data_IF_665157156088
#
_entry.id   IF_665157156088
#
_cell.length_a   1.000
_cell.length_b   1.000
_cell.length_c   1.000
_cell.angle_alpha   90.00
_cell.angle_beta   90.00
_cell.angle_gamma   90.00
#
_symmetry.space_group_name_H-M   'P 1'
#
loop_
_entity.id
_entity.type
_entity.pdbx_description
1 polymer ?
#
# COMPACT_ATOMS: atom_id res chain seq x y z
N UNK A 1 15.81 15.19 -29.70
CA UNK A 1 14.78 14.94 -29.44
C UNK A 1 14.13 13.71 -28.59
N UNK A 2 14.67 12.91 -29.07
CA UNK A 2 14.76 11.83 -28.46
C UNK A 2 15.16 11.77 -27.21
N UNK A 3 16.52 11.62 -27.75
CA UNK A 3 17.72 11.90 -26.53
C UNK A 3 17.47 12.81 -25.36
N UNK A 4 16.94 13.70 -25.80
CA UNK A 4 16.61 14.89 -25.12
C UNK A 4 15.60 14.38 -23.89
N UNK A 5 14.52 13.59 -24.65
CA UNK A 5 13.61 13.43 -23.86
C UNK A 5 13.64 11.76 -22.97
N UNK A 6 14.62 10.90 -23.03
CA UNK A 6 15.24 9.75 -22.17
C UNK A 6 16.02 10.37 -21.49
N UNK A 7 16.91 11.98 -21.46
CA UNK A 7 17.44 12.10 -20.56
C UNK A 7 17.06 13.04 -19.63
N UNK A 8 15.85 13.95 -19.83
CA UNK A 8 14.95 14.50 -19.13
C UNK A 8 14.22 13.55 -17.74
N UNK A 9 13.63 11.99 -19.06
CA UNK A 9 13.18 10.99 -17.99
C UNK A 9 14.12 10.58 -17.00
N UNK A 10 15.53 10.44 -17.09
CA UNK A 10 16.43 9.88 -16.62
C UNK A 10 16.61 10.62 -14.95
N UNK A 11 17.05 11.65 -15.50
CA UNK A 11 17.02 12.97 -14.66
C UNK A 11 15.91 12.87 -13.09
N UNK A 12 14.41 12.48 -13.90
CA UNK A 12 13.01 12.38 -12.84
C UNK A 12 12.80 11.32 -13.06
N UNK A 13 12.84 10.84 -11.73
CA UNK A 13 12.86 9.66 -11.41
C UNK A 13 11.04 9.32 -12.07
N UNK A 14 11.16 8.13 -12.97
CA UNK A 14 9.98 8.01 -13.77
C UNK A 14 9.41 7.61 -12.71
N UNK A 15 7.70 8.01 -12.33
CA UNK A 15 7.11 6.85 -11.56
C UNK A 15 6.19 6.04 -11.45
N UNK A 16 6.83 4.50 -11.11
CA UNK A 16 6.11 3.25 -11.35
C UNK A 16 5.17 3.28 -10.72
N UNK A 17 3.54 2.69 -11.77
CA UNK A 17 2.61 3.05 -11.29
C UNK A 17 1.74 1.37 -11.82
N UNK A 18 1.13 0.97 -10.87
CA UNK A 18 -0.05 -0.42 -11.44
C UNK A 18 -1.28 -0.06 -11.12
N UNK A 19 -2.38 -0.12 -11.82
CA UNK A 19 -3.36 0.10 -11.91
C UNK A 19 -4.29 -1.87 -11.82
N UNK A 20 -4.87 -1.58 -10.71
CA UNK A 20 -5.75 -3.28 -10.77
C UNK A 20 -7.01 -2.53 -10.52
N UNK A 21 -7.79 -3.48 -11.30
CA UNK A 21 -9.13 -3.62 -11.52
C UNK A 21 -10.13 -3.52 -10.67
N UNK A 22 -9.33 -4.79 -9.36
CA UNK A 22 -10.28 -5.42 -7.81
C UNK A 22 -8.83 -5.32 -7.15
N UNK A 23 -9.60 -5.99 -6.05
CA UNK A 23 -9.02 -6.25 -4.83
C UNK A 23 -8.15 -7.45 -5.34
N UNK A 24 -8.41 -8.83 -6.11
CA UNK A 24 -7.48 -9.72 -6.67
C UNK A 24 -6.34 -9.44 -7.10
N UNK A 25 -6.56 -8.45 -8.30
CA UNK A 25 -5.71 -8.30 -8.80
C UNK A 25 -3.89 -7.45 -8.26
N UNK A 26 -4.83 -6.50 -7.42
CA UNK A 26 -3.89 -6.03 -6.51
C UNK A 26 -2.98 -7.04 -5.41
N UNK A 27 -3.68 -8.34 -4.82
CA UNK A 27 -3.33 -9.48 -3.97
C UNK A 27 -2.60 -9.80 -4.96
N UNK A 28 -2.51 -10.40 -6.31
CA UNK A 28 -1.60 -10.85 -6.95
C UNK A 28 -0.58 -10.26 -7.07
N UNK A 29 -0.64 -9.03 -7.32
CA UNK A 29 0.31 -7.66 -7.29
C UNK A 29 1.87 -7.92 -6.26
N UNK A 30 0.96 -8.37 -5.30
CA UNK A 30 1.51 -8.02 -3.89
C UNK A 30 2.58 -9.13 -3.61
N UNK A 31 1.42 -10.56 -4.40
CA UNK A 31 2.22 -12.25 -3.63
C UNK A 31 3.52 -12.06 -4.95
N UNK A 32 3.85 -11.61 -5.84
CA UNK A 32 4.66 -11.68 -6.71
C UNK A 32 5.69 -10.90 -6.30
N UNK A 33 5.31 -9.50 -6.17
CA UNK A 33 6.07 -8.32 -6.17
C UNK A 33 6.55 -7.85 -4.70
N UNK A 34 5.78 -8.13 -3.47
CA UNK A 34 6.08 -8.09 -2.46
C UNK A 34 7.69 -7.46 -1.84
N UNK A 35 8.12 -8.83 -2.13
CA UNK A 35 9.92 -9.29 -1.74
C UNK A 35 10.66 -8.96 -2.42
N UNK A 36 10.16 -8.35 -4.08
CA UNK A 36 11.34 -7.35 -5.02
C UNK A 36 11.15 -6.35 -5.24
N UNK A 37 10.59 -6.05 -4.96
CA UNK A 37 9.80 -4.06 -4.74
C UNK A 37 9.26 -3.59 -3.61
N UNK A 38 9.85 -2.44 -3.23
CA UNK A 38 9.86 -1.43 -2.32
C UNK A 38 8.81 -0.70 -1.87
N UNK A 39 8.19 -0.19 -3.23
CA UNK A 39 7.16 0.33 -3.41
C UNK A 39 6.18 0.43 -4.83
N UNK A 40 5.23 1.39 -4.73
CA UNK A 40 4.33 1.30 -5.76
C UNK A 40 3.10 2.21 -5.92
N UNK A 41 3.45 3.21 -6.73
CA UNK A 41 2.17 3.74 -7.07
C UNK A 41 0.85 2.95 -7.89
N UNK A 42 -0.44 3.01 -6.64
CA UNK A 42 -1.99 2.62 -7.00
C UNK A 42 -2.45 3.19 -7.70
N UNK A 43 -2.90 2.84 -8.77
CA UNK A 43 -3.86 4.36 -9.65
C UNK A 43 -5.32 3.61 -9.19
N UNK A 44 -6.17 4.53 -8.57
CA UNK A 44 -7.60 4.28 -8.46
C UNK A 44 -8.62 5.50 -9.23
N UNK A 45 -9.70 5.04 -9.67
CA UNK A 45 -10.65 5.71 -10.10
C UNK A 45 -11.78 6.25 -9.69
N UNK A 46 -12.12 6.85 -9.35
CA UNK A 46 -13.22 7.73 -8.95
C UNK A 46 -14.63 7.29 -9.32
N UNK A 47 -15.64 6.87 -8.18
CA UNK A 47 -16.79 6.31 -8.53
C UNK A 47 -17.77 6.77 -9.75
N UNK A 48 -17.55 7.90 -10.28
CA UNK A 48 -18.20 8.36 -11.07
C UNK A 48 -17.37 8.27 -12.72
N UNK A 49 -16.43 7.41 -12.74
CA UNK A 49 -15.43 7.51 -13.95
C UNK A 49 -15.78 6.29 -15.50
N UNK A 50 -16.71 5.64 -14.17
CA UNK A 50 -17.18 4.00 -14.92
C UNK A 50 -16.07 3.30 -15.23
N UNK A 51 -15.09 3.83 -14.10
CA UNK A 51 -13.88 2.67 -14.56
C UNK A 51 -13.14 1.44 -13.43
N UNK A 52 -12.90 0.38 -13.69
CA UNK A 52 -13.00 -0.53 -12.25
C UNK A 52 -11.92 0.15 -11.68
N UNK A 53 -12.22 -0.10 -10.10
CA UNK A 53 -10.86 0.21 -9.38
C UNK A 53 -11.41 -0.32 -8.02
N UNK A 54 -10.04 -0.77 -7.40
CA UNK A 54 -10.06 -1.47 -6.46
C UNK A 54 -10.20 0.16 -5.12
N UNK A 55 -11.21 -0.42 -3.84
CA UNK A 55 -11.40 1.05 -3.15
C UNK A 55 -10.12 0.93 -1.98
N UNK A 56 -10.16 2.27 -2.10
CA UNK A 56 -9.17 2.20 -0.69
C UNK A 56 -8.38 1.67 0.50
N UNK A 57 -10.15 1.52 0.85
CA UNK A 57 -10.17 0.20 2.24
C UNK A 57 -9.51 -1.16 1.90
N UNK A 58 -9.83 -1.68 0.54
CA UNK A 58 -9.59 -3.20 0.08
C UNK A 58 -8.33 -3.24 -0.41
N UNK A 59 -7.93 -1.75 -0.50
CA UNK A 59 -6.22 -1.96 -1.19
C UNK A 59 -5.17 -1.88 0.13
N UNK A 60 -5.97 -0.59 0.80
CA UNK A 60 -5.07 -1.56 2.46
C UNK A 60 -5.01 -2.39 3.01
N UNK A 61 -6.60 -3.31 3.16
CA UNK A 61 -6.61 -3.85 3.53
C UNK A 61 -5.48 -5.22 2.91
N UNK A 62 -5.13 -5.63 1.48
CA UNK A 62 -4.27 -6.85 1.19
C UNK A 62 -3.19 -5.50 1.25
N UNK A 63 -2.64 -4.72 1.31
CA UNK A 63 -1.05 -4.17 1.33
C UNK A 63 -0.82 -4.83 2.77
N UNK A 64 -1.67 -4.44 3.83
CA UNK A 64 -1.49 -5.17 5.25
C UNK A 64 -1.17 -6.52 5.32
N UNK A 65 -1.83 -7.22 4.25
CA UNK A 65 -1.59 -8.71 4.39
C UNK A 65 0.21 -9.28 4.35
N UNK A 66 0.55 -7.84 3.41
CA UNK A 66 1.84 -8.41 3.17
C UNK A 66 3.08 -7.59 3.91
N UNK A 67 2.65 -7.11 4.68
CA UNK A 67 3.62 -6.05 5.69
C UNK A 67 3.79 -4.82 4.65
N UNK A 68 3.17 -4.26 3.55
CA UNK A 68 3.09 -2.97 3.28
C UNK A 68 1.93 -1.80 3.50
N UNK A 69 2.20 -0.94 3.52
CA UNK A 69 1.23 0.74 3.88
C UNK A 69 0.90 1.79 3.29
N UNK A 70 -0.04 1.99 2.90
CA UNK A 70 -0.05 3.71 2.06
C UNK A 70 0.49 4.89 2.86
N UNK A 71 0.84 5.61 2.02
CA UNK A 71 1.32 7.16 2.46
C UNK A 71 0.79 8.37 1.92
N UNK A 72 1.39 9.01 0.56
CA UNK A 72 0.96 9.87 0.44
C UNK A 72 0.26 9.56 -1.55
N UNK A 73 -1.44 10.38 -1.22
CA UNK A 73 -2.18 10.52 -2.02
C UNK A 73 -1.85 11.67 -3.38
N UNK A 74 -1.57 11.25 -4.22
CA UNK A 74 -1.42 12.56 -5.90
C UNK A 74 -2.69 12.51 -6.61
N UNK A 75 -3.72 13.72 -6.99
CA UNK A 75 -4.62 13.59 -7.86
C UNK A 75 -3.77 13.73 -9.38
N UNK A 76 -4.39 13.10 -10.05
CA UNK A 76 -3.47 12.91 -12.05
C UNK A 76 -4.36 13.74 -12.52
N UNK A 77 -5.53 13.53 -12.69
CA UNK A 77 -7.11 13.76 -13.55
C UNK A 77 -8.06 14.05 -13.03
N UNK A 78 -9.14 14.30 -13.41
CA UNK A 78 -10.07 15.01 -12.75
C UNK A 78 -11.15 13.65 -11.91
N UNK A 79 -10.73 12.06 -12.46
CA UNK A 79 -11.48 11.38 -11.96
C UNK A 79 -10.29 9.80 -11.95
N UNK A 80 -9.26 10.41 -11.84
CA UNK A 80 -8.25 9.28 -11.03
C UNK A 80 -6.89 10.15 -10.10
N UNK A 81 -6.69 9.34 -9.25
CA UNK A 81 -5.85 9.91 -8.15
C UNK A 81 -4.52 8.67 -8.36
N UNK A 82 -3.33 8.75 -7.57
CA UNK A 82 -2.85 7.42 -7.29
C UNK A 82 -2.09 7.54 -5.98
N UNK A 83 -1.65 6.28 -5.21
CA UNK A 83 -2.10 6.27 -4.19
C UNK A 83 0.03 5.65 -3.51
N UNK A 84 0.26 6.29 -2.57
CA UNK A 84 1.71 5.68 -2.52
C UNK A 84 1.65 4.28 -1.67
N UNK A 85 2.04 3.23 -1.68
CA UNK A 85 2.38 1.77 -1.44
C UNK A 85 3.47 1.63 -1.08
N UNK A 86 4.24 1.40 0.09
CA UNK A 86 5.40 0.69 0.62
C UNK A 86 5.81 -0.36 1.64
N UNK A 87 7.02 -1.04 1.72
CA UNK A 87 7.42 -2.17 2.52
C UNK A 87 7.10 -1.34 4.26
N UNK A 88 6.42 -1.21 5.07
CA UNK A 88 6.24 -0.98 6.42
C UNK A 88 7.91 -1.05 6.80
N UNK A 89 8.43 -0.11 7.43
CA UNK A 89 9.82 0.23 8.08
C UNK A 89 9.37 -0.56 9.53
N UNK A 90 10.49 -1.44 10.28
CA UNK A 90 10.46 -1.96 11.68
C UNK A 90 10.15 -0.88 12.51
N UNK A 91 10.17 0.54 12.39
CA UNK A 91 10.35 1.47 13.16
C UNK A 91 8.81 2.26 13.17
N UNK A 92 8.31 1.71 11.75
CA UNK A 92 6.88 2.12 11.52
C UNK A 92 5.41 2.09 12.77
N UNK A 93 4.92 3.31 13.24
CA UNK A 93 4.07 2.59 14.11
C UNK A 93 2.51 2.42 13.35
N UNK A 94 1.70 2.00 14.51
CA UNK A 94 0.70 1.10 13.96
C UNK A 94 -0.84 2.06 14.25
N UNK A 95 -1.42 2.28 13.73
CA UNK A 95 -3.00 2.87 14.10
C UNK A 95 -3.91 2.25 14.41
N UNK A 96 -4.85 2.84 15.23
CA UNK A 96 -5.73 1.70 16.32
C UNK A 96 -6.73 1.37 14.81
N UNK A 97 -6.91 2.04 13.45
CA UNK A 97 -7.50 1.61 12.65
C UNK A 97 -6.77 0.42 11.80
N UNK A 98 -5.56 0.41 11.86
CA UNK A 98 -5.15 -0.85 11.27
C UNK A 98 -4.60 -1.67 11.91
N UNK A 99 -4.79 -1.45 13.38
CA UNK A 99 -4.55 -2.78 14.37
C UNK A 99 -6.12 -3.56 13.73
N UNK A 100 -6.79 -3.01 13.86
CA UNK A 100 -8.39 -3.49 13.97
C UNK A 100 -8.44 -3.85 12.64
N UNK A 101 -8.18 -3.70 11.15
CA UNK A 101 -7.86 -4.64 10.27
C UNK A 101 -6.69 -5.71 10.04
N UNK A 102 -5.64 -5.63 10.67
CA UNK A 102 -5.64 -6.64 11.30
C UNK A 102 -6.00 -8.07 11.91
N UNK A 103 -6.20 -7.36 13.11
CA UNK A 103 -7.70 -8.52 13.72
C UNK A 103 -8.36 -9.36 12.76
N UNK A 104 -9.21 -8.32 12.12
CA UNK A 104 -10.22 -8.85 11.02
C UNK A 104 -9.44 -9.39 10.21
N UNK A 105 -8.43 -9.26 9.27
CA UNK A 105 -7.86 -9.57 8.30
C UNK A 105 -6.98 -11.15 8.66
N UNK A 106 -6.96 -11.65 9.82
CA UNK A 106 -6.46 -12.80 10.64
C UNK A 106 -7.34 -13.53 11.08
N UNK A 107 -8.58 -13.40 11.17
CA UNK A 107 -10.01 -13.68 11.11
C UNK A 107 -9.92 -15.04 10.24
N UNK A 108 -9.98 -14.06 9.12
CA UNK A 108 -10.56 -13.88 7.64
C UNK A 108 -8.84 -15.02 6.76
N UNK A 109 -8.20 -15.02 7.76
CA UNK A 109 -7.28 -15.96 7.13
C UNK A 109 -6.36 -15.56 5.83
N UNK A 110 -6.44 -14.44 6.05
CA UNK A 110 -5.55 -13.30 4.90
C UNK A 110 -4.41 -12.67 5.03
N UNK A 111 -3.77 -12.84 6.26
CA UNK A 111 -2.94 -12.62 6.60
C UNK A 111 -1.38 -13.57 6.01
N UNK A 112 -0.77 -12.92 5.52
CA UNK A 112 1.08 -13.51 4.40
C UNK A 112 1.82 -13.62 5.50
N UNK A 113 2.86 -14.91 5.31
CA UNK A 113 3.92 -14.50 6.62
C UNK A 113 4.68 -13.17 6.68
N UNK A 114 4.39 -12.22 5.42
CA UNK A 114 5.61 -11.23 4.84
C UNK A 114 4.64 -10.01 6.30
N UNK A 115 3.29 -10.32 6.30
CA UNK A 115 2.34 -9.30 7.16
C UNK A 115 2.25 -9.88 8.21
N UNK A 116 2.49 -10.95 8.64
CA UNK A 116 2.85 -11.68 10.44
C UNK A 116 4.33 -11.11 10.92
N UNK A 117 5.37 -11.37 9.73
CA UNK A 117 6.65 -10.81 10.17
C UNK A 117 6.46 -9.46 10.46
N UNK A 118 5.80 -8.53 10.27
CA UNK A 118 5.94 -7.19 10.54
C UNK A 118 5.21 -6.58 11.78
N UNK A 119 4.04 -7.37 11.94
CA UNK A 119 3.29 -7.36 13.21
C UNK A 119 4.24 -7.73 14.29
N UNK A 120 4.90 -8.72 13.87
CA UNK A 120 5.95 -9.61 15.04
C UNK A 120 6.81 -8.83 15.45
N UNK A 121 7.45 -7.99 14.48
CA UNK A 121 8.59 -7.12 14.61
C UNK A 121 8.32 -5.84 15.62
N UNK A 122 7.01 -5.71 14.80
CA UNK A 122 6.16 -4.30 15.69
C UNK A 122 6.18 -3.94 17.29
N UNK A 123 5.68 -5.56 17.70
CA UNK A 123 5.31 -6.48 18.62
C UNK A 123 6.85 -6.36 19.91
N UNK A 124 7.61 -6.57 18.91
CA UNK A 124 9.10 -7.03 19.62
C UNK A 124 9.60 -5.54 20.39
N UNK A 125 9.67 -4.88 19.40
CA UNK A 125 10.42 -3.42 19.74
C UNK A 125 9.61 -2.23 20.05
N UNK A 126 8.12 -2.50 20.24
CA UNK A 126 7.19 -1.16 21.38
C UNK A 126 6.26 -0.39 20.21
N UNK A 127 6.70 -0.52 18.86
CA UNK A 127 6.36 0.48 17.84
C UNK A 127 4.87 0.06 17.65
N UNK A 128 4.14 -1.28 18.22
CA UNK A 128 2.23 -1.74 17.80
C UNK A 128 1.95 -1.01 18.96
N UNK A 129 2.39 -0.25 20.05
CA UNK A 129 1.50 0.27 21.04
C UNK A 129 1.85 1.84 21.76
N UNK A 130 2.74 2.27 20.60
CA UNK A 130 2.97 4.03 21.19
C UNK A 130 2.13 4.95 20.52
N UNK A 131 0.75 4.39 19.67
CA UNK A 131 -0.33 5.30 19.80
C UNK A 131 -1.60 5.19 20.43
N UNK A 132 -1.17 4.05 20.80
CA UNK A 132 -2.45 3.32 22.09
C UNK A 132 -2.94 4.84 22.95
N UNK A 133 -2.32 5.56 23.57
CA UNK A 133 -2.32 5.95 24.46
C UNK A 133 -2.64 7.60 23.74
N UNK A 134 -2.10 7.93 22.65
CA UNK A 134 -2.64 8.89 21.62
C UNK A 134 -4.38 8.70 21.05
N UNK A 135 -4.48 7.51 21.01
CA UNK A 135 -5.85 7.61 20.06
C UNK A 135 -6.79 7.30 20.57
N UNK A 136 -6.49 6.56 22.43
CA UNK A 136 -7.78 6.32 23.30
C UNK A 136 -8.81 8.03 23.56
#
# INVERSE_FOLDING_TARGET
MITEFISINMQKKEIETFYPTNRQEWREWLLENHNKKQSIWLVHYNKKSNMPSVSWSDAVDEALCFGWIDSTRKSLEIDKFIQFFTKRKPTSVWSKINKEKIERLKQEGLLMPAGLESISIAQQNGTWNILDDVEE
#
